data_IF_498911274961
#
_entry.id   IF_498911274961
#
_cell.length_a   1.000
_cell.length_b   1.000
_cell.length_c   1.000
_cell.angle_alpha   90.00
_cell.angle_beta   90.00
_cell.angle_gamma   90.00
#
_symmetry.space_group_name_H-M   'P 1'
#
loop_
_entity.id
_entity.type
_entity.pdbx_description
1 polymer ?
#
# COMPACT_ATOMS: atom_id res chain seq x y z
N UNK A 1 -22.91 15.30 73.15
CA UNK A 1 -24.01 14.84 71.86
C UNK A 1 -23.37 13.80 70.82
N UNK A 2 -23.06 12.92 70.77
CA UNK A 2 -22.97 11.62 69.79
C UNK A 2 -23.41 11.94 68.22
N UNK A 3 -22.23 11.72 67.65
CA UNK A 3 -22.81 11.90 66.52
C UNK A 3 -21.54 11.53 65.65
N UNK A 4 -21.24 9.81 65.05
CA UNK A 4 -20.19 9.52 64.34
C UNK A 4 -20.06 9.31 63.02
N UNK A 5 -19.58 9.18 61.52
CA UNK A 5 -19.54 8.67 60.32
C UNK A 5 -18.16 8.91 59.57
N UNK A 6 -18.10 7.76 59.75
CA UNK A 6 -17.11 7.08 58.26
C UNK A 6 -16.70 8.05 57.77
N UNK A 7 -15.27 8.10 56.86
CA UNK A 7 -14.44 8.11 56.01
C UNK A 7 -14.98 7.62 54.79
N UNK A 8 -15.53 8.10 53.87
CA UNK A 8 -15.96 7.39 52.50
C UNK A 8 -14.79 7.61 52.02
N UNK A 9 -14.11 6.75 51.25
CA UNK A 9 -13.71 6.36 50.39
C UNK A 9 -13.61 7.33 48.60
N UNK A 10 -13.06 8.05 48.10
CA UNK A 10 -13.49 8.57 46.54
C UNK A 10 -13.65 7.89 45.48
N UNK A 11 -14.28 6.86 45.41
CA UNK A 11 -14.11 6.11 44.20
C UNK A 11 -13.58 7.01 42.77
N UNK A 12 -12.96 6.34 42.72
CA UNK A 12 -12.64 5.49 40.78
C UNK A 12 -13.53 6.27 40.07
N UNK A 13 -12.52 7.68 39.50
CA UNK A 13 -12.65 7.97 38.00
C UNK A 13 -12.79 7.04 36.96
N UNK A 14 -14.25 6.18 36.83
CA UNK A 14 -13.71 5.43 35.42
C UNK A 14 -13.81 6.44 34.13
N UNK A 15 -12.72 6.44 33.57
CA UNK A 15 -12.16 6.60 32.39
C UNK A 15 -13.40 6.20 31.75
N UNK A 16 -14.40 7.12 31.13
CA UNK A 16 -15.50 6.67 30.16
C UNK A 16 -14.32 6.29 28.83
N UNK A 17 -13.95 5.29 28.26
CA UNK A 17 -13.47 5.28 27.03
C UNK A 17 -14.32 5.49 25.99
N UNK A 18 -14.06 6.53 25.60
CA UNK A 18 -15.29 6.99 24.52
C UNK A 18 -15.03 5.96 23.01
N UNK A 19 -15.86 4.89 23.33
CA UNK A 19 -16.31 4.52 22.03
C UNK A 19 -16.67 4.79 20.97
N UNK A 20 -14.70 5.02 20.40
CA UNK A 20 -14.80 5.31 18.90
C UNK A 20 -15.52 4.25 17.90
N UNK A 21 -15.56 4.44 16.95
CA UNK A 21 -16.28 3.71 16.12
C UNK A 21 -14.61 2.86 15.51
N UNK A 22 -14.41 1.49 15.30
CA UNK A 22 -13.55 0.52 14.59
C UNK A 22 -13.46 1.48 13.40
N UNK A 23 -11.56 1.91 13.43
CA UNK A 23 -11.05 2.60 12.16
C UNK A 23 -9.98 2.10 11.81
N UNK A 24 -10.17 1.86 10.34
CA UNK A 24 -9.19 1.52 9.52
C UNK A 24 -7.96 2.07 8.50
N UNK A 25 -6.72 2.04 8.61
CA UNK A 25 -6.08 2.59 8.02
C UNK A 25 -4.91 1.84 6.70
N UNK A 26 -4.92 2.01 5.69
CA UNK A 26 -4.68 2.05 4.47
C UNK A 26 -3.40 2.28 4.21
N UNK A 27 -1.99 2.49 4.51
CA UNK A 27 -0.77 2.87 3.92
C UNK A 27 -0.04 2.86 2.52
N UNK A 28 0.16 3.49 1.87
CA UNK A 28 0.93 2.84 0.66
C UNK A 28 2.60 3.54 0.70
N UNK A 29 3.55 3.10 0.09
CA UNK A 29 4.68 3.04 0.01
C UNK A 29 5.16 2.64 -1.07
N UNK A 30 5.93 4.05 -1.75
CA UNK A 30 6.67 3.86 -2.81
C UNK A 30 8.09 3.98 -2.74
N UNK A 31 8.20 3.12 -2.37
CA UNK A 31 9.66 2.84 -1.11
C UNK A 31 11.05 3.59 -2.27
N UNK A 32 11.68 4.43 -2.00
CA UNK A 32 13.27 4.89 -2.79
C UNK A 32 14.51 3.34 -2.14
N UNK A 33 14.37 2.17 -3.29
CA UNK A 33 14.90 1.29 -3.62
C UNK A 33 16.29 1.06 -2.74
N UNK A 34 17.12 2.28 -3.26
CA UNK A 34 18.38 2.96 -2.92
C UNK A 34 18.65 4.25 -2.36
N UNK A 35 18.43 4.81 -2.89
CA UNK A 35 18.23 6.53 -2.47
C UNK A 35 17.13 7.11 -3.15
N UNK A 36 17.14 8.52 -2.20
CA UNK A 36 16.05 9.21 -2.83
C UNK A 36 14.72 9.01 -2.35
N UNK A 37 13.63 9.95 -2.32
CA UNK A 37 12.82 10.01 -1.18
C UNK A 37 11.36 9.24 -1.85
N UNK A 38 11.27 8.92 -0.65
CA UNK A 38 9.61 7.84 -0.64
C UNK A 38 8.15 8.47 -0.34
N UNK A 39 7.69 8.42 -1.66
CA UNK A 39 6.08 8.62 -1.68
C UNK A 39 5.28 7.51 -0.62
N UNK A 40 4.30 8.75 0.08
CA UNK A 40 3.52 8.05 1.12
C UNK A 40 1.89 8.26 0.99
N UNK A 41 1.22 7.49 1.01
CA UNK A 41 -0.59 7.83 0.86
C UNK A 41 -0.98 6.94 2.19
N UNK A 42 -1.85 7.74 3.29
CA UNK A 42 -2.76 7.13 3.99
C UNK A 42 -4.70 7.51 3.72
N UNK A 43 -4.92 6.34 3.62
CA UNK A 43 -6.34 6.18 3.57
C UNK A 43 -6.79 6.19 4.76
N UNK A 44 -8.50 5.82 4.90
CA UNK A 44 -9.48 5.75 5.92
C UNK A 44 -10.38 5.74 5.19
N UNK A 45 -11.00 4.50 6.15
CA UNK A 45 -12.79 4.12 5.63
C UNK A 45 -13.36 4.97 6.64
N UNK A 46 -14.17 5.78 5.94
CA UNK A 46 -15.33 6.60 6.71
C UNK A 46 -16.68 6.49 6.07
N UNK A 47 -17.54 5.97 6.49
CA UNK A 47 -19.44 5.60 6.14
C UNK A 47 -19.44 4.70 4.76
N UNK A 48 -17.50 3.86 4.61
CA UNK A 48 -17.80 2.44 3.99
C UNK A 48 -17.31 2.80 2.81
N UNK A 49 -16.92 4.02 2.59
CA UNK A 49 -15.72 4.72 1.64
C UNK A 49 -14.62 4.89 2.03
N UNK A 50 -13.33 4.81 1.01
CA UNK A 50 -12.03 5.45 1.43
C UNK A 50 -12.19 6.97 1.12
N UNK A 51 -10.92 7.62 2.28
CA UNK A 51 -10.97 8.52 2.40
C UNK A 51 -9.01 9.04 2.47
N UNK A 52 -8.60 9.89 1.30
CA UNK A 52 -7.42 10.41 1.79
C UNK A 52 -7.42 10.91 2.52
N UNK A 53 -6.68 11.06 3.67
CA UNK A 53 -6.08 11.93 4.44
C UNK A 53 -4.34 11.92 5.02
N UNK A 54 -3.58 11.66 4.16
CA UNK A 54 -2.29 11.99 4.23
C UNK A 54 -1.87 11.41 2.46
N UNK A 55 -0.85 12.54 2.21
CA UNK A 55 -0.33 12.54 0.86
C UNK A 55 0.99 12.56 0.87
N UNK A 56 2.20 12.55 1.46
CA UNK A 56 3.39 12.91 1.54
C UNK A 56 4.56 12.16 0.97
N UNK A 57 5.69 12.56 1.28
CA UNK A 57 6.95 12.27 0.85
C UNK A 57 8.33 12.57 1.91
N UNK A 58 8.55 11.49 2.41
CA UNK A 58 9.93 11.62 3.20
C UNK A 58 11.01 10.34 2.75
N UNK A 59 12.29 11.09 3.34
CA UNK A 59 13.63 10.85 2.73
C UNK A 59 14.07 9.60 3.02
N UNK A 60 13.81 9.50 4.96
CA UNK A 60 15.05 8.91 5.99
C UNK A 60 13.65 7.75 6.05
N UNK A 61 14.52 6.32 6.53
CA UNK A 61 13.36 5.25 6.83
C UNK A 61 12.99 5.58 8.28
N UNK A 62 13.23 6.19 9.39
CA UNK A 62 12.75 6.52 10.18
C UNK A 62 11.66 7.64 10.39
N UNK A 63 12.04 8.26 9.39
CA UNK A 63 10.91 9.07 9.23
C UNK A 63 9.77 9.10 8.75
N UNK A 64 9.94 7.60 7.75
CA UNK A 64 8.91 6.85 7.10
C UNK A 64 8.47 6.05 8.46
N UNK A 65 9.24 5.12 9.24
CA UNK A 65 8.59 4.08 9.92
C UNK A 65 7.79 5.40 10.99
N UNK A 66 7.95 6.48 11.37
CA UNK A 66 7.56 7.38 12.51
C UNK A 66 6.24 7.56 11.81
N UNK A 67 6.45 8.49 10.17
CA UNK A 67 4.95 8.55 9.44
C UNK A 67 3.67 7.22 9.75
N UNK A 68 4.38 6.13 9.67
CA UNK A 68 3.54 5.17 9.68
C UNK A 68 2.86 4.71 10.99
N UNK A 69 3.82 4.68 12.11
CA UNK A 69 2.81 4.87 13.08
C UNK A 69 1.95 5.63 13.83
N UNK A 70 2.31 6.91 13.44
CA UNK A 70 1.49 7.92 13.31
C UNK A 70 0.05 8.12 12.78
N UNK A 71 -0.01 7.40 11.56
CA UNK A 71 -1.22 7.27 10.60
C UNK A 71 -1.59 5.84 11.38
N UNK A 72 -1.57 5.05 11.80
CA UNK A 72 -2.05 4.06 12.59
C UNK A 72 -1.77 3.35 14.00
N UNK A 73 -1.73 4.52 14.55
CA UNK A 73 -1.79 4.80 15.70
C UNK A 73 -3.12 4.50 16.35
N UNK A 74 -3.52 3.99 17.06
CA UNK A 74 -5.50 3.44 17.86
C UNK A 74 -6.08 2.55 16.83
N UNK A 75 -5.56 2.60 15.61
CA UNK A 75 -6.37 1.57 14.66
C UNK A 75 -6.79 0.55 14.89
N UNK A 76 -8.10 0.13 14.48
CA UNK A 76 -8.21 -1.51 14.47
C UNK A 76 -7.55 -2.43 13.62
N UNK A 77 -7.68 -2.10 12.55
CA UNK A 77 -7.22 -2.64 11.43
C UNK A 77 -5.86 -1.52 10.58
N UNK A 78 -4.65 -2.27 10.48
CA UNK A 78 -3.89 -1.25 9.19
C UNK A 78 -2.95 -1.85 8.49
N UNK A 79 -3.04 -1.82 7.25
CA UNK A 79 -2.22 -2.39 6.29
C UNK A 79 -1.62 -1.85 5.29
N UNK A 80 0.15 -2.01 5.35
CA UNK A 80 1.28 -1.34 5.17
C UNK A 80 1.55 -1.97 3.50
N UNK A 81 1.22 -1.56 2.14
CA UNK A 81 1.65 -1.94 1.17
C UNK A 81 2.71 -1.05 0.73
N UNK A 82 3.68 -1.60 0.49
CA UNK A 82 5.25 -1.41 -0.29
C UNK A 82 5.34 -2.06 -1.76
N UNK A 83 5.95 -0.81 -2.40
CA UNK A 83 6.78 -0.81 -4.05
C UNK A 83 7.87 -1.14 -3.69
N UNK A 84 8.45 -2.31 -3.47
CA UNK A 84 9.42 -2.48 -2.67
C UNK A 84 9.35 -4.30 -2.30
N UNK A 85 10.58 -5.56 -2.78
CA UNK A 85 10.58 -6.72 -2.08
C UNK A 85 11.02 -6.48 -1.04
N UNK A 86 10.00 -6.83 -0.06
CA UNK A 86 10.50 -6.93 1.54
C UNK A 86 10.90 -7.98 1.61
N UNK A 87 10.40 -9.32 0.86
CA UNK A 87 10.81 -10.61 1.62
C UNK A 87 11.47 -11.17 0.40
N UNK A 88 13.32 -11.36 0.69
CA UNK A 88 13.90 -11.65 -0.45
C UNK A 88 15.12 -12.79 -0.22
N UNK A 89 14.31 -14.03 -0.64
CA UNK A 89 15.09 -15.22 0.00
C UNK A 89 16.61 -16.49 -0.87
N UNK A 90 16.02 -15.67 -2.19
CA UNK A 90 17.05 -16.44 -3.02
C UNK A 90 18.22 -15.35 -3.28
N UNK A 91 19.32 -15.60 -2.88
CA UNK A 91 21.20 -14.94 -3.18
C UNK A 91 21.18 -14.85 -4.39
N UNK A 92 20.86 -15.30 -5.65
CA UNK A 92 20.80 -15.14 -7.26
C UNK A 92 19.36 -15.47 -8.15
N UNK A 93 19.23 -14.43 -9.05
CA UNK A 93 18.28 -14.22 -9.81
C UNK A 93 16.97 -14.24 -9.93
N UNK A 94 16.01 -14.79 -9.68
CA UNK A 94 14.59 -13.85 -9.77
C UNK A 94 13.96 -14.93 -8.63
N UNK A 95 13.11 -14.37 -8.50
CA UNK A 95 12.44 -14.58 -7.09
C UNK A 95 11.13 -15.25 -7.85
N UNK A 96 10.78 -16.06 -7.40
CA UNK A 96 9.42 -16.87 -7.51
C UNK A 96 7.98 -15.53 -8.11
N UNK A 97 7.72 -14.50 -7.28
CA UNK A 97 6.66 -13.65 -7.50
C UNK A 97 7.25 -13.04 -8.91
N UNK A 98 8.59 -12.47 -8.65
CA UNK A 98 8.98 -11.59 -9.75
C UNK A 98 9.22 -12.44 -11.44
N UNK A 99 9.16 -13.89 -11.71
CA UNK A 99 8.72 -14.78 -12.66
C UNK A 99 7.55 -15.49 -13.11
N UNK A 100 6.13 -14.92 -11.70
CA UNK A 100 5.04 -15.11 -11.75
C UNK A 100 4.45 -13.30 -12.54
N UNK A 101 5.16 -12.23 -12.52
CA UNK A 101 4.33 -10.82 -12.71
C UNK A 101 4.52 -10.96 -14.23
N UNK A 102 5.83 -11.34 -14.54
CA UNK A 102 6.84 -11.70 -15.96
C UNK A 102 5.39 -12.32 -16.83
N UNK A 103 5.19 -13.56 -16.35
CA UNK A 103 4.45 -14.41 -17.10
C UNK A 103 3.28 -13.75 -17.20
N UNK A 104 2.33 -13.60 -15.93
CA UNK A 104 1.13 -12.79 -15.98
C UNK A 104 0.95 -11.54 -16.85
N UNK A 105 1.84 -10.55 -16.49
CA UNK A 105 2.01 -9.38 -17.03
C UNK A 105 3.03 -8.98 -17.73
N UNK A 106 3.66 -9.51 -18.20
CA UNK A 106 4.68 -9.44 -19.53
C UNK A 106 4.57 -8.68 -20.63
N UNK A 107 2.90 -9.39 -20.86
CA UNK A 107 1.79 -9.04 -22.25
C UNK A 107 1.76 -7.21 -22.01
N UNK A 108 1.48 -6.96 -20.65
CA UNK A 108 1.50 -5.58 -20.77
C UNK A 108 2.50 -4.36 -20.58
N UNK A 109 3.67 -4.85 -20.72
CA UNK A 109 4.86 -4.30 -20.68
C UNK A 109 5.22 -4.07 -19.09
N UNK A 110 4.45 -4.80 -18.48
CA UNK A 110 4.11 -4.79 -16.90
C UNK A 110 5.76 -6.03 -15.91
N UNK A 111 6.61 -6.31 -16.24
CA UNK A 111 7.29 -7.21 -16.17
C UNK A 111 8.09 -6.75 -14.74
N UNK A 112 8.63 -7.41 -13.94
CA UNK A 112 9.34 -6.38 -12.10
C UNK A 112 10.73 -7.25 -12.38
N UNK A 113 10.85 -5.92 -12.36
CA UNK A 113 12.21 -5.91 -11.64
C UNK A 113 13.26 -6.92 -11.03
N UNK A 114 14.39 -7.93 -11.03
CA UNK A 114 14.31 -9.22 -9.98
C UNK A 114 15.16 -8.69 -9.21
N UNK A 115 14.70 -8.86 -7.74
CA UNK A 115 15.04 -8.99 -6.37
C UNK A 115 16.06 -10.31 -6.31
N UNK A 116 17.12 -10.19 -5.35
CA UNK A 116 17.69 -11.22 -5.30
C UNK A 116 18.58 -10.67 -3.73
N UNK A 117 19.67 -11.38 -3.38
CA UNK A 117 20.10 -10.72 -2.13
C UNK A 117 21.48 -10.27 -2.73
N UNK A 118 21.81 -10.62 -3.81
CA UNK A 118 23.38 -9.93 -4.44
C UNK A 118 22.73 -8.92 -4.75
N UNK A 119 21.85 -8.17 -4.62
CA UNK A 119 21.47 -6.63 -5.07
C UNK A 119 21.87 -5.35 -4.30
N UNK A 120 22.34 -4.60 -4.65
CA UNK A 120 22.73 -3.24 -3.60
C UNK A 120 21.78 -3.05 -3.14
N UNK A 121 20.59 -3.24 -3.38
CA UNK A 121 19.25 -2.66 -2.50
C UNK A 121 18.92 -3.65 -1.48
N UNK A 122 19.01 -4.90 -1.62
CA UNK A 122 18.45 -6.11 -1.09
C UNK A 122 18.44 -5.61 0.40
N UNK A 123 19.87 -5.92 1.44
CA UNK A 123 19.59 -5.10 2.64
C UNK A 123 18.92 -4.54 3.41
N UNK A 124 18.83 -3.08 2.70
CA UNK A 124 17.88 -1.83 2.86
C UNK A 124 16.19 -2.37 2.42
N UNK A 125 15.58 -3.27 1.79
CA UNK A 125 14.47 -3.49 1.39
C UNK A 125 14.35 -4.60 2.59
N UNK A 126 14.99 -5.43 2.70
CA UNK A 126 14.22 -6.25 3.81
C UNK A 126 14.70 -6.07 5.21
N UNK A 127 15.54 -4.91 5.62
CA UNK A 127 15.33 -4.72 6.76
C UNK A 127 14.62 -3.48 7.19
N UNK A 128 13.82 -2.95 6.16
CA UNK A 128 12.54 -2.16 6.11
C UNK A 128 11.34 -3.12 6.23
N UNK A 129 11.47 -4.07 5.89
CA UNK A 129 9.92 -5.16 6.13
C UNK A 129 10.17 -5.72 7.81
N UNK A 130 11.33 -6.25 7.65
CA UNK A 130 11.83 -6.39 9.24
C UNK A 130 11.84 -5.05 10.35
N UNK A 131 11.40 -4.06 9.89
CA UNK A 131 10.99 -2.75 11.14
C UNK A 131 9.61 -2.92 11.09
N UNK A 132 9.04 -3.20 10.23
CA UNK A 132 7.68 -3.32 9.73
C UNK A 132 7.24 -4.10 10.72
N UNK A 133 7.66 -5.04 10.17
CA UNK A 133 7.40 -6.83 11.39
C UNK A 133 7.73 -6.38 12.87
N UNK A 134 8.62 -5.44 13.58
CA UNK A 134 8.50 -5.11 14.53
C UNK A 134 7.49 -4.00 15.02
N UNK A 135 7.58 -3.54 14.29
CA UNK A 135 6.10 -2.53 14.37
C UNK A 135 4.95 -3.23 14.64
N UNK A 136 4.85 -4.51 14.07
CA UNK A 136 3.48 -5.54 14.45
C UNK A 136 2.84 -5.75 13.03
N UNK A 137 3.44 -5.55 11.75
CA UNK A 137 3.25 -5.58 10.70
C UNK A 137 3.57 -7.17 10.03
N UNK A 138 2.43 -7.93 10.54
CA UNK A 138 2.80 -9.42 9.61
C UNK A 138 2.76 -9.29 8.64
N UNK A 139 3.29 -10.39 7.91
CA UNK A 139 3.43 -10.85 6.08
C UNK A 139 2.09 -12.22 5.94
N UNK A 140 0.83 -11.69 5.82
CA UNK A 140 -0.12 -12.80 5.35
C UNK A 140 -1.27 -12.73 4.38
N UNK A 141 -0.20 -12.96 3.29
CA UNK A 141 -1.15 -12.29 1.63
C UNK A 141 -2.49 -12.79 1.46
N UNK A 142 -2.11 -14.22 1.84
CA UNK A 142 -3.25 -15.13 1.85
C UNK A 142 -4.46 -15.00 3.29
N UNK A 143 -5.55 -14.04 2.78
CA UNK A 143 -6.34 -13.79 4.10
C UNK A 143 -7.65 -14.02 2.93
N UNK A 144 -8.82 -14.06 4.24
CA UNK A 144 -9.89 -14.32 3.57
C UNK A 144 -10.50 -12.45 3.37
N UNK A 145 -11.45 -11.96 3.36
CA UNK A 145 -12.05 -10.58 3.58
C UNK A 145 -12.12 -9.81 4.88
N UNK A 146 -11.78 -8.76 4.73
CA UNK A 146 -11.62 -8.07 5.61
C UNK A 146 -11.40 -8.48 7.39
N UNK A 147 -9.79 -8.81 7.13
CA UNK A 147 -8.59 -9.66 8.25
C UNK A 147 -8.80 -8.81 9.60
N UNK A 148 -8.88 -9.16 10.51
CA UNK A 148 -7.88 -8.46 11.34
C UNK A 148 -6.99 -8.31 11.92
N UNK A 149 -6.12 -7.18 12.24
CA UNK A 149 -4.71 -6.96 12.60
C UNK A 149 -4.40 -6.05 12.16
N UNK A 150 -3.02 -6.36 11.79
CA UNK A 150 -1.86 -5.00 11.33
C UNK A 150 -0.83 -5.72 10.03
N UNK A 151 -1.20 -5.92 8.70
CA UNK A 151 -0.52 -6.08 7.86
C UNK A 151 0.78 -5.30 7.04
N UNK A 152 1.36 -6.35 6.60
CA UNK A 152 2.44 -5.72 5.48
C UNK A 152 2.39 -6.78 3.87
N UNK A 153 2.44 -5.58 3.25
CA UNK A 153 2.10 -6.53 1.60
C UNK A 153 3.30 -6.18 0.96
N UNK A 154 3.88 -6.88 -0.04
CA UNK A 154 4.78 -5.83 -1.32
C UNK A 154 3.77 -6.05 -2.10
N UNK A 155 3.74 -4.76 -2.93
CA UNK A 155 2.74 -4.51 -3.91
C UNK A 155 3.60 -4.03 -4.96
N UNK A 156 2.58 -4.32 -6.64
CA UNK A 156 3.03 -3.26 -7.46
C UNK A 156 2.31 -2.40 -8.48
N UNK A 157 2.56 -0.94 -8.60
CA UNK A 157 1.62 -0.04 -9.07
C UNK A 157 1.58 -0.50 -10.48
N UNK A 158 2.69 -0.80 -11.67
CA UNK A 158 2.07 -0.84 -12.97
C UNK A 158 1.03 -2.47 -13.07
N UNK A 159 1.27 -3.29 -12.91
CA UNK A 159 0.31 -4.39 -12.88
C UNK A 159 -0.84 -3.92 -12.09
N UNK A 160 -1.08 -3.40 -11.00
CA UNK A 160 -2.08 -2.91 -10.18
C UNK A 160 -3.12 -1.81 -10.95
N UNK A 161 -2.31 -0.44 -11.56
CA UNK A 161 -3.29 -0.14 -12.62
C UNK A 161 -3.76 -0.98 -13.79
N UNK A 162 -2.71 -1.73 -14.34
CA UNK A 162 -3.62 -2.11 -15.57
C UNK A 162 -4.87 -3.29 -15.10
N UNK A 163 -4.75 -3.64 -14.07
CA UNK A 163 -6.35 -4.36 -13.62
C UNK A 163 -7.34 -3.69 -13.35
N UNK A 164 -6.83 -2.31 -12.31
CA UNK A 164 -7.64 -1.41 -11.97
C UNK A 164 -8.86 -0.91 -12.82
N UNK A 165 -7.68 -0.25 -14.27
CA UNK A 165 -8.26 0.78 -14.69
C UNK A 165 -8.11 -0.10 -16.21
N UNK A 166 -7.69 -1.38 -16.43
CA UNK A 166 -8.19 -1.68 -17.26
C UNK A 166 -7.31 -1.60 -18.68
N UNK A 167 -6.28 -1.46 -18.63
CA UNK A 167 -5.03 -1.03 -19.48
C UNK A 167 -4.73 -1.79 -20.22
N UNK A 168 -4.32 -1.80 -21.62
CA UNK A 168 -4.04 -2.76 -22.69
C UNK A 168 -2.22 -2.82 -22.64
N UNK A 169 -1.95 -1.73 -21.89
CA UNK A 169 -0.26 -1.63 -21.28
C UNK A 169 -0.21 -0.67 -20.39
N UNK A 170 0.76 -0.40 -19.53
CA UNK A 170 1.59 0.18 -18.57
C UNK A 170 1.28 1.64 -19.48
N UNK A 171 1.06 2.78 -18.11
CA UNK A 171 1.43 3.83 -18.57
C UNK A 171 3.10 3.68 -18.58
N UNK A 172 3.67 4.49 -19.37
CA UNK A 172 4.94 4.83 -19.73
C UNK A 172 5.66 6.10 -18.54
N UNK A 173 5.10 6.41 -17.52
CA UNK A 173 5.36 7.67 -16.66
C UNK A 173 6.62 7.42 -15.71
N UNK A 174 7.31 6.18 -15.88
CA UNK A 174 9.07 6.05 -15.00
C UNK A 174 10.12 6.12 -16.16
N UNK A 175 10.19 6.29 -17.55
CA UNK A 175 10.87 6.24 -18.39
C UNK A 175 10.49 7.15 -19.70
N UNK A 176 11.64 7.39 -20.26
CA UNK A 176 11.28 8.29 -21.23
C UNK A 176 12.18 9.75 -20.71
N UNK A 177 12.02 10.87 -21.77
CA UNK A 177 11.97 12.16 -21.65
C UNK A 177 10.86 12.93 -20.81
N UNK A 178 10.95 13.93 -20.14
CA UNK A 178 10.03 14.73 -19.42
C UNK A 178 8.66 15.24 -20.10
N UNK A 179 8.79 15.40 -21.21
CA UNK A 179 7.81 15.23 -22.62
C UNK A 179 7.08 14.47 -22.23
N UNK A 180 7.85 13.04 -22.14
CA UNK A 180 7.16 11.84 -22.77
C UNK A 180 6.26 11.59 -21.54
N UNK A 181 7.19 11.55 -20.10
CA UNK A 181 6.34 11.24 -18.74
C UNK A 181 5.12 11.66 -18.53
N UNK A 182 5.67 13.52 -18.42
CA UNK A 182 4.49 14.18 -18.08
C UNK A 182 2.79 13.83 -18.82
N UNK A 183 2.81 13.44 -19.98
CA UNK A 183 1.31 13.00 -20.19
C UNK A 183 0.74 11.25 -19.74
N UNK A 184 2.20 10.50 -19.16
CA UNK A 184 1.37 9.60 -19.13
C UNK A 184 1.24 9.58 -17.71
N UNK A 185 1.83 10.27 -16.92
CA UNK A 185 1.69 10.57 -15.13
C UNK A 185 0.70 11.54 -15.17
N UNK A 186 0.15 12.23 -16.05
CA UNK A 186 -1.23 12.96 -16.09
C UNK A 186 -2.70 11.99 -16.21
N UNK A 187 -2.17 10.95 -17.26
CA UNK A 187 -2.90 10.16 -17.29
C UNK A 187 -3.61 8.87 -16.01
N UNK A 188 -2.09 8.54 -15.43
CA UNK A 188 -1.98 7.61 -13.67
C UNK A 188 -3.43 8.94 -13.21
N UNK A 189 -2.73 9.69 -12.72
CA UNK A 189 -3.47 11.06 -12.09
C UNK A 189 -5.20 11.12 -12.07
N UNK A 190 -5.52 11.48 -13.49
CA UNK A 190 -7.01 11.25 -14.31
C UNK A 190 -7.56 10.09 -14.07
N UNK A 191 -7.03 8.47 -14.40
CA UNK A 191 -7.18 7.59 -13.67
C UNK A 191 -7.77 7.13 -11.98
N UNK A 192 -6.67 7.70 -11.46
CA UNK A 192 -7.03 7.59 -9.74
C UNK A 192 -8.36 8.51 -10.02
N UNK A 193 -8.52 9.91 -10.04
CA UNK A 193 -9.53 10.84 -9.80
C UNK A 193 -10.81 10.23 -10.58
N UNK A 194 -10.87 9.47 -11.96
CA UNK A 194 -12.22 9.28 -12.50
C UNK A 194 -12.48 7.81 -12.15
N UNK A 195 -11.50 6.80 -11.87
CA UNK A 195 -11.90 5.13 -12.04
C UNK A 195 -12.08 5.31 -10.32
N UNK A 196 -11.05 5.15 -9.65
CA UNK A 196 -11.23 4.61 -7.97
C UNK A 196 -12.39 5.01 -7.40
N UNK A 197 -13.21 6.35 -7.94
CA UNK A 197 -14.09 6.70 -7.31
C UNK A 197 -15.28 5.46 -7.01
N UNK A 198 -15.16 4.84 -8.28
CA UNK A 198 -16.06 4.49 -8.84
C UNK A 198 -16.04 2.35 -8.73
N UNK A 199 -14.99 2.20 -8.30
CA UNK A 199 -14.76 0.83 -7.64
C UNK A 199 -15.24 0.97 -6.20
N UNK A 200 -15.14 -0.70 -5.88
CA UNK A 200 -15.52 -1.46 -4.44
C UNK A 200 -13.83 -1.88 -3.99
N UNK A 201 -13.97 -1.13 -2.78
CA UNK A 201 -14.37 -0.22 -2.14
C UNK A 201 -13.78 1.55 -2.51
N UNK A 202 -14.97 2.14 -2.82
CA UNK A 202 -14.96 3.66 -3.59
C UNK A 202 -14.18 4.39 -2.80
N UNK A 203 -12.84 5.11 -3.43
CA UNK A 203 -12.22 5.80 -2.80
C UNK A 203 -12.67 7.27 -3.21
N UNK A 204 -13.18 7.61 -2.46
CA UNK A 204 -13.51 9.60 -2.78
C UNK A 204 -12.56 10.56 -2.69
N UNK A 205 -12.28 11.20 -4.16
CA UNK A 205 -11.35 11.85 -4.19
C UNK A 205 -11.91 13.12 -5.35
N UNK A 206 -11.52 14.09 -4.94
CA UNK A 206 -10.87 15.57 -5.58
C UNK A 206 -10.15 16.21 -6.23
N UNK A 207 -9.91 16.80 -7.44
CA UNK A 207 -9.24 17.42 -8.21
C UNK A 207 -7.87 18.18 -7.00
N UNK A 208 -8.38 18.87 -6.22
CA UNK A 208 -7.36 19.49 -5.10
C UNK A 208 -6.53 18.25 -4.02
N UNK A 209 -7.40 17.01 -4.21
CA UNK A 209 -6.70 15.89 -3.44
C UNK A 209 -5.17 15.89 -3.66
N UNK A 210 -5.15 15.87 -4.94
CA UNK A 210 -3.62 15.26 -5.64
C UNK A 210 -3.14 16.68 -6.39
N UNK A 211 -1.97 16.40 -6.18
CA UNK A 211 -1.02 17.55 -6.49
C UNK A 211 -1.14 17.63 -8.38
N UNK A 212 -0.69 18.72 -9.10
CA UNK A 212 -0.90 19.30 -10.20
C UNK A 212 0.86 18.56 -10.57
N UNK A 213 0.74 18.73 -12.28
CA UNK A 213 1.82 17.74 -12.42
C UNK A 213 2.73 18.82 -12.97
N UNK A 214 3.51 19.05 -11.90
CA UNK A 214 4.54 20.49 -12.81
C UNK A 214 5.66 19.96 -14.35
N UNK A 215 6.43 21.14 -14.42
CA UNK A 215 7.30 20.86 -15.43
C UNK A 215 8.84 20.64 -15.35
N UNK A 216 9.57 20.43 -14.18
CA UNK A 216 10.56 20.22 -14.07
C UNK A 216 10.93 18.48 -12.95
N UNK A 217 12.02 18.08 -13.61
CA UNK A 217 12.30 16.34 -13.44
C UNK A 217 11.99 15.90 -11.80
N UNK A 218 12.54 16.84 -11.09
CA UNK A 218 12.50 16.92 -9.42
C UNK A 218 11.06 16.76 -8.84
N UNK A 219 10.23 17.89 -9.50
CA UNK A 219 9.37 18.04 -8.93
C UNK A 219 8.13 16.92 -9.87
N UNK A 220 8.15 16.33 -11.04
CA UNK A 220 7.76 15.24 -11.73
C UNK A 220 7.55 14.03 -11.14
N UNK A 221 9.12 14.14 -10.66
CA UNK A 221 9.02 12.77 -9.58
C UNK A 221 8.69 12.80 -8.48
N UNK A 222 8.46 14.25 -7.63
CA UNK A 222 7.79 13.97 -6.57
C UNK A 222 6.07 13.46 -6.63
N UNK A 223 5.67 14.24 -7.47
CA UNK A 223 4.27 13.73 -7.76
C UNK A 223 4.10 12.47 -8.23
N UNK A 224 4.84 11.65 -9.18
CA UNK A 224 5.38 9.97 -9.48
C UNK A 224 5.21 9.43 -8.19
N UNK A 225 6.43 9.62 -7.15
CA UNK A 225 6.34 9.29 -6.25
C UNK A 225 4.85 8.95 -4.98
N UNK A 226 4.28 10.20 -5.01
CA UNK A 226 2.84 10.54 -4.35
C UNK A 226 1.59 9.76 -5.02
N UNK A 227 1.73 9.69 -6.27
CA UNK A 227 0.67 8.76 -6.90
C UNK A 227 0.72 7.33 -7.20
N UNK A 228 1.85 6.79 -6.95
CA UNK A 228 2.20 5.49 -6.88
C UNK A 228 1.97 5.15 -5.44
N UNK A 229 2.23 5.83 -4.66
CA UNK A 229 1.69 5.48 -3.04
C UNK A 229 0.60 5.40 -2.87
N UNK A 230 -0.34 6.25 -3.41
CA UNK A 230 -1.89 6.39 -3.48
C UNK A 230 -2.43 4.94 -4.48
N UNK A 231 -1.86 4.53 -5.74
CA UNK A 231 -2.23 3.06 -5.93
C UNK A 231 -1.78 2.05 -4.45
N UNK A 232 -0.47 2.20 -4.24
CA UNK A 232 -0.11 1.32 -3.09
C UNK A 232 -0.88 1.29 -1.89
N UNK A 233 -1.53 2.53 -2.01
CA UNK A 233 -2.56 3.03 -0.48
C UNK A 233 -3.87 1.69 -0.92
N UNK A 234 -4.00 2.29 -2.17
CA UNK A 234 -5.52 1.55 -2.36
C UNK A 234 -5.54 -0.09 -2.71
N UNK A 235 -4.75 -0.52 -3.12
CA UNK A 235 -4.14 -2.20 -2.97
C UNK A 235 -4.41 -2.54 -1.95
N UNK A 236 -3.83 -1.71 -0.94
CA UNK A 236 -3.77 -2.78 0.79
C UNK A 236 -5.37 -2.53 0.92
N UNK A 237 -6.04 -1.42 0.77
CA UNK A 237 -7.52 -1.38 0.92
C UNK A 237 -8.46 -3.07 0.18
N UNK A 238 -7.89 -2.71 -1.22
CA UNK A 238 -8.57 -3.47 -1.52
C UNK A 238 -8.55 -5.03 -1.35
N UNK A 239 -7.33 -5.59 -1.33
CA UNK A 239 -6.75 -6.62 -0.17
C UNK A 239 -7.03 -6.78 1.16
N UNK A 240 -7.19 -5.80 2.38
CA UNK A 240 -8.11 -6.05 3.14
C UNK A 240 -10.03 -6.17 2.85
N UNK A 241 -10.28 -5.40 2.19
CA UNK A 241 -11.69 -5.81 1.25
C UNK A 241 -12.13 -6.78 0.93
N UNK A 242 -11.18 -7.61 0.40
CA UNK A 242 -11.80 -8.76 -0.65
C UNK A 242 -11.18 -9.97 0.27
N UNK A 243 -10.03 -9.79 0.17
CA UNK A 243 -9.09 -11.21 0.45
C UNK A 243 -8.71 -11.22 -0.51
N UNK A 244 -8.45 -12.62 -0.70
CA UNK A 244 -7.76 -13.45 -1.90
C UNK A 244 -9.28 -13.46 -3.31
N UNK A 245 -10.40 -13.14 -2.67
CA UNK A 245 -11.24 -13.30 -3.69
C UNK A 245 -11.38 -12.33 -4.68
N UNK A 246 -10.67 -11.14 -5.09
CA UNK A 246 -10.21 -9.97 -5.54
C UNK A 246 -9.03 -9.68 -5.67
N UNK A 247 -7.78 -10.45 -5.11
CA UNK A 247 -6.68 -9.86 -5.35
C UNK A 247 -5.98 -10.92 -5.92
N UNK A 248 -5.08 -11.35 -6.43
CA UNK A 248 -3.62 -12.21 -6.65
C UNK A 248 -2.60 -12.02 -6.16
N UNK A 249 -2.45 -13.38 -5.40
CA UNK A 249 -1.13 -13.40 -4.76
C UNK A 249 -0.30 -13.94 -5.33
N UNK A 250 0.70 -13.60 -6.00
CA UNK A 250 1.87 -14.28 -7.13
C UNK A 250 3.04 -14.50 -5.81
N UNK A 251 3.57 -15.89 -5.52
CA UNK A 251 4.15 -16.33 -5.14
C UNK A 251 3.31 -16.65 -3.31
N UNK A 252 3.99 -16.74 -2.43
CA UNK A 252 3.60 -16.59 -1.11
C UNK A 252 5.08 -16.55 0.12
N UNK A 253 4.67 -16.52 1.37
CA UNK A 253 5.48 -16.10 2.00
C UNK A 253 7.13 -16.67 2.41
N UNK A 254 6.82 -17.75 1.90
CA UNK A 254 7.99 -18.04 1.61
C UNK A 254 9.35 -18.17 0.82
N UNK A 255 8.97 -17.93 -0.59
CA UNK A 255 9.77 -17.66 -1.40
C UNK A 255 9.26 -16.07 -2.15
N UNK A 256 8.40 -15.64 -1.29
CA UNK A 256 8.09 -14.16 -1.28
C UNK A 256 7.27 -13.82 -2.03
N UNK A 257 6.33 -12.60 -1.88
CA UNK A 257 5.02 -12.36 -2.53
C UNK A 257 4.73 -10.88 -3.44
N UNK A 258 4.03 -11.15 -4.60
CA UNK A 258 3.43 -9.88 -4.62
C UNK A 258 1.88 -9.77 -5.08
N UNK A 259 1.10 -8.74 -4.02
CA UNK A 259 -0.16 -8.54 -4.25
C UNK A 259 -0.49 -7.77 -5.20
N UNK A 260 -1.30 -8.08 -6.01
CA UNK A 260 -1.99 -7.12 -7.02
C UNK A 260 -3.48 -7.80 -7.50
N UNK A 261 -4.41 -6.56 -7.59
CA UNK A 261 -5.42 -6.52 -7.46
C UNK A 261 -6.20 -7.65 -8.89
N UNK A 262 -6.99 -8.55 -8.57
CA UNK A 262 -7.51 -9.54 -9.97
C UNK A 262 -7.93 -8.25 -10.67
N UNK A 263 -8.09 -8.78 -12.24
CA UNK A 263 -8.96 -8.43 -13.13
C UNK A 263 -10.47 -7.82 -12.94
N UNK A 264 -11.18 -6.61 -12.99
CA UNK A 264 -12.20 -6.31 -12.84
C UNK A 264 -13.28 -7.31 -13.30
N UNK A 265 -12.95 -7.58 -14.56
CA UNK A 265 -13.99 -9.02 -15.03
C UNK A 265 -13.99 -10.44 -14.65
N UNK A 266 -13.17 -10.40 -13.66
CA UNK A 266 -12.65 -12.23 -13.09
C UNK A 266 -13.42 -12.63 -12.34
N UNK A 267 -14.30 -13.28 -12.68
CA UNK A 267 -15.49 -14.58 -11.99
C UNK A 267 -14.31 -14.65 -10.54
N UNK A 268 -14.93 -14.27 -9.61
CA UNK A 268 -14.44 -15.05 -8.30
C UNK A 268 -13.53 -16.57 -8.20
N UNK A 269 -12.03 -16.33 -9.10
CA UNK A 269 -11.64 -17.97 -8.92
C UNK A 269 -10.24 -17.50 -7.63
N UNK A 270 -11.01 -18.71 -7.05
CA UNK A 270 -9.96 -18.83 -5.57
C UNK A 270 -8.26 -19.22 -6.09
N UNK A 271 -7.68 -17.90 -6.59
CA UNK A 271 -6.49 -18.02 -6.65
C UNK A 271 -5.40 -17.75 -6.11
N UNK A 272 -4.95 -19.53 -5.67
CA UNK A 272 -3.35 -20.17 -5.30
C UNK A 272 -2.51 -20.07 -7.06
N UNK A 273 -2.38 -19.14 -7.24
CA UNK A 273 -1.58 -19.74 -8.61
C UNK A 273 -0.31 -19.78 -8.35
N UNK A 274 -0.16 -21.09 -8.31
CA UNK A 274 0.77 -22.27 -8.22
C UNK A 274 1.58 -21.99 -9.91
N UNK A 275 2.69 -22.21 -9.46
CA UNK A 275 4.04 -21.71 -10.93
C UNK A 275 3.70 -23.11 -11.70
#
# INVERSE_FOLDING_TARGET
MICSSSVGDPTSKENSSQNCPPYHRFLGVDLGWQSGPTGLCCLHVDNGNLRLVALDRLQTVDEILAWISHWTEGSTNAVVAVDAPTLIPNETGMRSPDRLAHVHFGRYDAGCYPANLGRPFAAKLVAFGLALESLGFQHQPLSPPQPAGRFQLEVFPHPATVHLFGLSKILKYKKGTLAQRRPELEKLRQYQLSVLPTLEPALDLKESDLPEILFTGAALKAVEDQLDSLTCAYVAAHWWYWGVERNWVLGDRTEGYIVVPAPVNAHAQTATLKP
#
